data_IF_834892429547
#
_entry.id   IF_834892429547
#
_cell.length_a   1.000
_cell.length_b   1.000
_cell.length_c   1.000
_cell.angle_alpha   90.00
_cell.angle_beta   90.00
_cell.angle_gamma   90.00
#
_symmetry.space_group_name_H-M   'P 1'
#
loop_
_entity.id
_entity.type
_entity.pdbx_description
1 polymer ?
#
# COMPACT_ATOMS: atom_id res chain seq x y z
N UNK A 1 12.23 -10.77 -2.99
CA UNK A 1 11.60 -9.89 -2.23
C UNK A 1 9.96 -9.60 -2.83
N UNK A 2 9.11 -9.47 -1.85
CA UNK A 2 7.47 -9.23 -3.30
C UNK A 2 7.14 -7.63 -3.18
N UNK A 3 6.91 -7.25 -4.40
CA UNK A 3 6.33 -6.33 -5.19
C UNK A 3 5.47 -5.73 -4.19
N UNK A 4 5.74 -4.67 -3.29
CA UNK A 4 4.81 -4.13 -2.39
C UNK A 4 3.63 -3.18 -3.01
N UNK A 5 2.86 -3.03 -2.98
CA UNK A 5 1.22 -2.43 -3.69
C UNK A 5 0.44 -1.75 -3.00
N UNK A 6 0.61 -0.40 -3.09
CA UNK A 6 -1.15 0.48 -1.97
C UNK A 6 -2.32 -0.12 -2.68
N UNK A 7 -3.73 -0.53 -2.56
CA UNK A 7 -4.78 -0.40 -2.95
C UNK A 7 -4.83 0.73 -4.14
N UNK A 8 -5.63 -0.09 -4.92
CA UNK A 8 -5.54 0.61 -6.20
C UNK A 8 -4.65 1.34 -6.54
N UNK A 9 -3.37 1.30 -6.59
CA UNK A 9 -2.12 1.59 -7.31
C UNK A 9 -1.74 0.59 -8.24
N UNK A 10 -0.68 0.92 -8.73
CA UNK A 10 -0.58 0.36 -9.91
C UNK A 10 0.97 0.40 -10.57
N UNK A 11 1.57 -0.56 -11.20
CA UNK A 11 3.12 -0.76 -11.21
C UNK A 11 3.76 -1.49 -12.45
N UNK A 12 4.70 -1.35 -13.26
CA UNK A 12 5.14 -1.75 -14.40
C UNK A 12 6.12 -2.76 -13.97
N UNK A 13 5.56 -4.24 -14.56
CA UNK A 13 7.22 -5.12 -14.69
C UNK A 13 8.03 -5.05 -15.58
N UNK A 14 9.01 -5.04 -15.65
CA UNK A 14 10.50 -5.02 -16.34
C UNK A 14 10.89 -6.43 -16.53
N UNK A 15 11.13 -6.73 -17.80
CA UNK A 15 11.15 -8.01 -18.41
C UNK A 15 12.94 -7.93 -18.72
N UNK A 16 13.68 -9.11 -18.13
CA UNK A 16 14.96 -8.78 -18.86
C UNK A 16 15.43 -10.01 -19.62
N UNK A 17 15.94 -9.77 -20.74
CA UNK A 17 15.89 -10.82 -22.09
C UNK A 17 17.63 -11.24 -22.06
N UNK A 18 17.79 -12.53 -21.59
CA UNK A 18 19.10 -13.10 -22.28
C UNK A 18 19.59 -13.90 -23.20
N UNK A 19 19.88 -14.12 -24.43
CA UNK A 19 20.47 -12.70 -24.61
C UNK A 19 19.64 -11.64 -24.79
N UNK A 20 20.21 -10.35 -24.72
CA UNK A 20 19.31 -9.27 -24.45
C UNK A 20 18.54 -9.03 -26.23
N UNK A 21 19.46 -9.39 -26.88
CA UNK A 21 18.98 -9.48 -28.58
C UNK A 21 18.08 -10.43 -28.97
N UNK A 22 17.53 -11.23 -28.30
CA UNK A 22 16.53 -12.38 -28.69
C UNK A 22 15.13 -11.04 -29.75
N UNK A 23 14.72 -11.95 -30.59
CA UNK A 23 14.06 -11.97 -31.34
C UNK A 23 12.56 -11.76 -31.13
N UNK A 24 12.15 -12.99 -30.40
CA UNK A 24 11.24 -13.35 -29.60
C UNK A 24 10.94 -12.81 -28.15
N UNK A 25 10.16 -11.62 -27.97
CA UNK A 25 9.92 -10.78 -27.14
C UNK A 25 8.80 -11.27 -26.57
N UNK A 26 7.98 -11.64 -27.12
CA UNK A 26 6.43 -12.04 -26.77
C UNK A 26 6.09 -12.96 -25.47
N UNK A 27 5.30 -12.23 -24.49
CA UNK A 27 5.24 -12.86 -23.06
C UNK A 27 3.57 -12.31 -22.71
N UNK A 28 2.88 -14.00 -22.00
CA UNK A 28 1.92 -13.90 -21.81
C UNK A 28 1.95 -13.87 -20.44
N UNK A 29 1.11 -13.09 -19.72
CA UNK A 29 1.09 -12.35 -18.40
C UNK A 29 -0.36 -13.22 -17.77
N UNK A 30 0.07 -13.85 -16.38
CA UNK A 30 -1.45 -14.20 -15.50
C UNK A 30 -0.61 -13.67 -14.23
N UNK A 31 -2.36 -13.72 -13.71
CA UNK A 31 -2.38 -13.56 -11.79
C UNK A 31 -2.76 -14.99 -11.31
N UNK A 32 -2.87 -15.38 -10.30
CA UNK A 32 -3.32 -16.38 -8.99
C UNK A 32 -4.22 -15.68 -8.44
N UNK A 33 -4.63 -14.80 -8.24
CA UNK A 33 -5.71 -14.24 -8.14
C UNK A 33 -6.00 -12.45 -8.74
N UNK A 34 -7.11 -12.23 -9.54
CA UNK A 34 -7.45 -11.04 -9.92
C UNK A 34 -8.31 -10.35 -9.04
N UNK A 35 -8.80 -11.14 -7.87
CA UNK A 35 -9.10 -10.11 -6.77
C UNK A 35 -7.92 -9.60 -5.81
N UNK A 36 -6.94 -9.49 -5.54
CA UNK A 36 -5.91 -8.66 -4.98
C UNK A 36 -5.37 -8.22 -5.89
N UNK A 37 -4.45 -8.49 -7.64
CA UNK A 37 -3.94 -7.73 -8.60
C UNK A 37 -4.20 -7.92 -9.54
N UNK A 38 -4.82 -7.49 -10.95
CA UNK A 38 -4.42 -7.74 -11.87
C UNK A 38 -3.34 -7.41 -13.10
N UNK A 39 -3.10 -8.19 -13.74
CA UNK A 39 -2.15 -7.93 -14.85
C UNK A 39 -2.24 -7.63 -16.59
N UNK A 40 -2.20 -6.81 -16.77
CA UNK A 40 -2.50 -6.59 -18.38
C UNK A 40 -1.58 -7.10 -19.65
N UNK A 41 -1.75 -6.76 -20.82
CA UNK A 41 -0.60 -7.35 -21.98
C UNK A 41 0.51 -6.94 -22.07
N UNK A 42 1.04 -5.95 -21.36
CA UNK A 42 2.06 -5.07 -21.50
C UNK A 42 2.76 -5.17 -19.88
N UNK A 43 2.15 -6.07 -19.01
CA UNK A 43 3.05 -5.96 -17.64
C UNK A 43 3.18 -4.93 -16.48
N UNK A 44 1.58 -4.27 -16.93
CA UNK A 44 0.78 -2.96 -15.41
C UNK A 44 0.75 -4.56 -14.81
N UNK A 45 0.50 -4.27 -13.47
CA UNK A 45 -0.03 -4.76 -12.54
C UNK A 45 -0.45 -3.90 -11.89
N UNK A 46 -1.99 -3.81 -11.41
CA UNK A 46 -2.88 -2.99 -11.15
C UNK A 46 -2.81 -3.89 -9.71
N UNK A 47 -3.13 -3.25 -8.19
CA UNK A 47 -3.77 -3.77 -6.87
C UNK A 47 -5.49 -3.28 -6.93
N UNK A 48 -5.96 -4.05 -6.68
CA UNK A 48 -7.11 -4.22 -6.25
C UNK A 48 -7.93 -3.21 -5.12
N UNK A 49 -9.02 -3.63 -4.84
CA UNK A 49 -9.71 -3.04 -3.51
C UNK A 49 -9.66 -4.43 -2.46
N UNK A 50 -8.77 -5.18 -2.80
CA UNK A 50 -8.10 -6.78 -1.43
C UNK A 50 -6.94 -6.65 -1.22
N UNK A 51 -6.68 -6.60 0.20
CA UNK A 51 -5.36 -6.49 0.88
C UNK A 51 -5.27 -8.32 0.00
N UNK A 52 -3.86 -8.39 0.26
CA UNK A 52 -3.16 -10.29 0.60
C UNK A 52 -1.60 -9.99 -0.42
N UNK A 53 -1.69 -11.49 -0.64
CA UNK A 53 -0.72 -12.08 -1.29
C UNK A 53 -1.03 -12.33 -2.58
N UNK A 54 -0.77 -12.48 -3.93
CA UNK A 54 -0.75 -13.11 -4.93
C UNK A 54 0.31 -13.41 -5.84
N UNK A 55 0.42 -14.19 -6.87
CA UNK A 55 1.50 -14.27 -7.52
C UNK A 55 1.36 -13.93 -9.49
N UNK A 56 1.99 -13.10 -9.91
CA UNK A 56 1.53 -13.09 -11.30
C UNK A 56 3.13 -13.82 -11.84
N UNK A 57 2.27 -14.22 -12.83
CA UNK A 57 3.19 -15.02 -13.95
C UNK A 57 3.71 -14.33 -15.33
N UNK A 58 5.02 -14.38 -15.72
CA UNK A 58 5.42 -14.50 -17.14
C UNK A 58 5.34 -15.40 -17.47
N UNK A 59 4.95 -15.96 -19.01
CA UNK A 59 5.20 -17.31 -19.70
C UNK A 59 5.75 -16.43 -20.94
N UNK A 60 6.88 -17.00 -21.53
CA UNK A 60 7.59 -16.80 -23.36
C UNK A 60 6.48 -17.19 -24.10
N UNK A 61 6.25 -16.69 -25.00
CA UNK A 61 5.15 -17.12 -26.43
C UNK A 61 5.48 -17.99 -26.84
N UNK A 62 6.68 -19.43 -26.69
CA UNK A 62 6.78 -20.63 -26.87
C UNK A 62 6.58 -21.67 -26.00
N UNK A 63 6.36 -21.35 -24.56
CA UNK A 63 5.88 -21.36 -23.34
C UNK A 63 6.91 -22.44 -22.75
N UNK A 64 8.08 -22.01 -22.97
CA UNK A 64 9.19 -22.69 -22.66
C UNK A 64 9.76 -21.96 -21.36
N UNK A 65 9.64 -20.85 -21.74
CA UNK A 65 10.80 -19.95 -20.18
C UNK A 65 9.23 -19.38 -19.38
N UNK A 66 9.22 -19.42 -17.79
CA UNK A 66 8.34 -18.91 -17.30
C UNK A 66 9.35 -18.29 -16.05
N UNK A 67 8.44 -17.22 -15.54
CA UNK A 67 9.17 -16.94 -14.16
C UNK A 67 7.52 -15.89 -13.24
N UNK A 68 8.03 -15.67 -12.45
CA UNK A 68 6.44 -15.17 -11.27
C UNK A 68 7.59 -13.80 -10.05
N UNK A 69 6.28 -13.38 -9.71
CA UNK A 69 6.41 -12.63 -8.90
C UNK A 69 5.57 -12.53 -7.78
N UNK A 70 5.92 -12.58 -6.38
CA UNK A 70 4.94 -11.80 -5.36
C UNK A 70 4.48 -10.74 -5.77
N UNK A 71 3.01 -10.63 -5.46
CA UNK A 71 2.80 -9.25 -5.10
C UNK A 71 2.27 -8.97 -4.12
N UNK A 72 2.13 -8.48 -3.02
CA UNK A 72 1.74 -7.68 -1.83
C UNK A 72 1.08 -6.56 -1.54
N UNK A 73 -0.50 -6.58 -1.85
CA UNK A 73 -1.46 -5.44 -1.63
C UNK A 73 -1.15 -4.89 -0.22
N UNK A 74 -0.67 -3.92 0.26
CA UNK A 74 -1.45 -3.56 1.76
C UNK A 74 -2.53 -2.39 1.36
N UNK A 75 -3.26 -2.37 2.54
CA UNK A 75 -4.31 -1.64 2.69
C UNK A 75 -3.63 -0.10 3.11
N UNK A 76 -3.64 0.71 2.77
CA UNK A 76 -3.04 2.25 3.27
C UNK A 76 -3.93 2.61 4.45
N UNK A 77 -3.35 1.94 5.54
CA UNK A 77 -3.58 2.89 6.91
C UNK A 77 -3.06 4.40 6.39
N UNK A 78 -4.44 5.23 5.97
CA UNK A 78 -4.57 6.52 6.71
C UNK A 78 -4.45 6.79 7.90
N UNK A 79 -3.19 7.20 8.12
CA UNK A 79 -3.30 7.78 9.67
C UNK A 79 -4.45 8.96 9.87
N UNK A 80 -5.67 8.53 9.71
CA UNK A 80 -6.98 9.45 10.10
C UNK A 80 -6.78 10.65 9.38
N UNK A 81 -7.23 11.31 8.52
CA UNK A 81 -7.68 12.66 8.18
C UNK A 81 -8.42 12.12 7.56
N UNK A 82 -9.19 11.64 8.50
CA UNK A 82 -11.25 11.86 8.57
C UNK A 82 -11.71 12.52 9.54
N UNK A 83 -11.85 13.62 9.18
CA UNK A 83 -12.42 15.24 9.43
C UNK A 83 -12.64 15.55 11.38
N UNK A 84 -10.85 15.24 11.60
CA UNK A 84 -11.10 15.47 13.11
C UNK A 84 -11.91 16.70 13.28
N UNK A 85 -13.06 16.45 14.11
CA UNK A 85 -13.48 17.26 14.70
C UNK A 85 -13.13 18.04 15.38
N UNK A 86 -12.76 19.52 15.68
CA UNK A 86 -11.73 20.16 16.15
C UNK A 86 -11.51 19.94 17.52
N UNK A 87 -9.93 19.60 17.77
CA UNK A 87 -9.82 19.08 19.28
C UNK A 87 -9.80 20.58 20.03
N UNK A 88 -10.96 19.84 21.07
CA UNK A 88 -11.16 21.25 21.59
C UNK A 88 -10.49 21.01 23.13
N UNK A 89 -9.98 22.05 23.36
CA UNK A 89 -9.17 22.54 24.82
C UNK A 89 -10.40 23.12 25.51
N UNK A 90 -10.81 22.68 26.92
CA UNK A 90 -10.90 23.23 27.60
C UNK A 90 -10.68 23.02 29.51
N UNK A 91 -10.65 24.23 30.15
CA UNK A 91 -11.38 25.48 29.93
C UNK A 91 -9.81 25.80 29.01
N UNK A 92 -10.33 27.33 28.41
CA UNK A 92 -9.27 28.25 28.15
C UNK A 92 -9.83 29.61 28.90
N UNK A 93 -9.05 30.49 29.83
CA UNK A 93 -7.86 29.76 30.39
C UNK A 93 -8.19 29.06 31.49
N UNK A 94 -7.02 28.04 31.24
CA UNK A 94 -6.77 27.01 32.40
C UNK A 94 -6.04 27.14 33.84
N UNK A 95 -6.50 26.80 34.95
CA UNK A 95 -5.73 26.96 36.12
C UNK A 95 -4.91 25.65 36.74
N UNK A 96 -5.76 24.68 36.54
CA UNK A 96 -5.39 23.94 36.90
C UNK A 96 -5.24 22.06 36.25
N UNK A 97 -6.00 22.04 35.41
CA UNK A 97 -6.50 20.64 34.54
C UNK A 97 -7.07 21.24 32.86
N UNK A 98 -6.34 20.44 31.78
CA UNK A 98 -6.83 20.93 30.70
C UNK A 98 -7.36 19.70 30.08
N UNK A 99 -8.80 19.38 29.49
CA UNK A 99 -9.90 18.28 29.07
C UNK A 99 -8.97 18.72 27.40
N UNK A 100 -8.57 17.39 26.58
CA UNK A 100 -8.70 17.38 25.29
C UNK A 100 -10.34 16.26 24.91
N UNK A 101 -10.74 16.86 24.25
CA UNK A 101 -11.96 16.13 23.54
C UNK A 101 -11.76 15.83 21.99
N UNK A 102 -12.09 15.10 21.29
CA UNK A 102 -12.53 14.98 19.45
C UNK A 102 -11.22 13.83 19.19
N UNK A 103 -10.52 12.56 19.74
CA UNK A 103 -10.10 11.57 19.91
C UNK A 103 -11.24 10.51 19.56
N UNK A 104 -11.54 9.73 18.56
CA UNK A 104 -12.23 8.54 18.77
C UNK A 104 -11.92 7.60 19.16
N UNK A 105 -12.81 6.43 19.51
CA UNK A 105 -11.90 4.90 20.58
C UNK A 105 -10.80 4.96 20.59
N UNK A 106 -9.96 5.46 20.07
CA UNK A 106 -8.34 5.48 19.86
C UNK A 106 -7.89 6.24 20.98
N UNK A 107 -7.43 5.14 21.98
CA UNK A 107 -6.62 6.19 23.32
C UNK A 107 -5.10 6.73 22.42
N UNK A 108 -5.07 7.70 22.25
CA UNK A 108 -4.18 9.01 21.91
C UNK A 108 -3.51 9.18 23.72
N UNK A 109 -2.52 8.56 23.96
CA UNK A 109 -1.47 9.17 25.41
C UNK A 109 -0.80 10.10 25.35
N UNK A 110 -1.15 10.95 25.69
CA UNK A 110 -0.81 12.10 25.72
C UNK A 110 0.04 12.61 26.83
N UNK A 111 1.34 12.64 26.61
CA UNK A 111 2.34 13.24 27.94
C UNK A 111 2.32 14.74 27.72
N UNK A 112 1.66 15.43 28.76
CA UNK A 112 1.84 16.29 29.01
C UNK A 112 3.26 16.62 30.08
N UNK A 113 4.54 17.02 29.50
CA UNK A 113 5.35 17.97 29.93
C UNK A 113 5.34 18.85 30.95
N UNK A 114 5.85 19.62 31.87
CA UNK A 114 5.81 20.00 32.87
C UNK A 114 5.94 21.53 32.47
N UNK A 115 4.62 22.53 32.05
CA UNK A 115 4.03 23.31 31.82
C UNK A 115 4.91 24.91 32.82
N UNK A 116 4.95 24.25 33.83
CA UNK A 116 5.69 25.12 34.84
C UNK A 116 7.02 26.05 34.20
N UNK A 117 7.90 25.94 33.48
CA UNK A 117 8.48 26.81 32.44
C UNK A 117 9.68 27.36 33.66
N UNK A 118 10.18 26.77 34.38
CA UNK A 118 11.43 27.55 34.47
C UNK A 118 12.65 27.71 33.28
#
# INVERSE_FOLDING_TARGET
MPLNLKLKNRQNLVISYTPDNTSRKGVTWSSSNTSIATVDATGMVTAKTTEGMTWVYATSEDGIHKDSCVVEVKKVSELFNRNSAPVSIYPNPARDRLILSGFGNEISIMRILDITGK
#
